data_IF_745310196882
#
_entry.id   IF_745310196882
#
_cell.length_a   1.000
_cell.length_b   1.000
_cell.length_c   1.000
_cell.angle_alpha   90.00
_cell.angle_beta   90.00
_cell.angle_gamma   90.00
#
_symmetry.space_group_name_H-M   'P 1'
#
loop_
_entity.id
_entity.type
_entity.pdbx_description
1 polymer ?
#
# COMPACT_ATOMS: atom_id res chain seq x y z
N UNK A 1 -17.59 -16.65 6.63
CA UNK A 1 -18.55 -15.95 5.70
C UNK A 1 -18.79 -14.60 5.89
N UNK A 2 -17.99 -13.54 5.91
CA UNK A 2 -18.15 -12.20 6.02
C UNK A 2 -17.73 -11.46 5.03
N UNK A 3 -19.48 -10.74 4.73
CA UNK A 3 -19.41 -9.99 3.42
C UNK A 3 -18.45 -8.60 3.95
N UNK A 4 -17.63 -7.95 3.06
CA UNK A 4 -16.83 -6.84 2.84
C UNK A 4 -17.95 -5.78 2.79
N UNK A 5 -18.29 -4.51 3.34
CA UNK A 5 -19.38 -4.07 2.64
C UNK A 5 -18.44 -3.07 1.54
N UNK A 6 -19.26 -3.09 -0.02
CA UNK A 6 -18.35 -2.15 -0.57
C UNK A 6 -19.50 -0.49 -0.33
N UNK A 7 -18.32 0.47 -0.55
CA UNK A 7 -18.22 1.76 -0.38
C UNK A 7 -19.25 1.93 -1.51
N UNK A 8 -20.73 2.43 -0.57
CA UNK A 8 -21.22 3.59 -1.56
C UNK A 8 -21.20 4.65 -1.28
N UNK A 9 -20.75 5.81 -1.87
CA UNK A 9 -21.40 7.28 -2.14
C UNK A 9 -22.21 7.47 -2.77
N UNK A 10 -23.28 8.15 -2.21
CA UNK A 10 -24.47 8.73 -2.65
C UNK A 10 -23.99 10.23 -3.46
N UNK A 11 -23.65 10.09 -4.63
CA UNK A 11 -23.28 11.30 -5.36
C UNK A 11 -24.26 12.48 -5.13
N UNK A 12 -24.19 14.04 -4.66
CA UNK A 12 -24.82 14.85 -4.23
C UNK A 12 -25.36 15.25 -5.70
N UNK A 13 -26.34 15.84 -6.39
CA UNK A 13 -26.80 15.86 -7.17
C UNK A 13 -26.75 17.51 -7.56
N UNK A 14 -25.99 18.74 -8.14
CA UNK A 14 -26.17 19.76 -9.27
C UNK A 14 -27.27 20.00 -10.02
N UNK A 15 -28.40 20.73 -9.68
CA UNK A 15 -29.76 20.51 -10.97
C UNK A 15 -29.20 21.90 -11.42
N UNK A 16 -29.91 21.81 -12.90
CA UNK A 16 -29.33 22.85 -13.96
C UNK A 16 -30.01 24.23 -13.78
N UNK A 17 -28.82 25.03 -14.84
CA UNK A 17 -29.72 26.48 -15.72
C UNK A 17 -28.96 26.76 -16.94
N UNK A 18 -29.96 26.38 -17.79
CA UNK A 18 -29.89 27.26 -18.87
C UNK A 18 -28.87 27.33 -20.27
N UNK A 19 -28.78 26.50 -20.90
CA UNK A 19 -28.88 26.70 -22.89
C UNK A 19 -28.41 28.39 -23.61
N UNK A 20 -27.33 28.33 -24.27
CA UNK A 20 -27.50 28.10 -25.70
C UNK A 20 -26.58 27.15 -26.66
N UNK A 21 -27.28 26.27 -27.86
CA UNK A 21 -26.56 26.30 -28.79
C UNK A 21 -25.17 26.77 -29.49
N UNK A 22 -24.18 25.78 -30.06
CA UNK A 22 -24.15 25.51 -31.39
C UNK A 22 -22.71 24.50 -31.77
N UNK A 23 -22.93 24.38 -33.41
CA UNK A 23 -22.35 22.92 -33.50
C UNK A 23 -20.83 22.26 -34.50
N UNK A 24 -20.43 21.63 -34.28
CA UNK A 24 -19.99 20.42 -34.76
C UNK A 24 -18.41 20.93 -35.74
N UNK A 25 -17.34 20.99 -35.34
CA UNK A 25 -16.82 18.94 -36.40
C UNK A 25 -15.51 18.55 -35.91
N UNK A 26 -15.41 17.46 -36.35
CA UNK A 26 -14.26 16.35 -36.14
C UNK A 26 -12.63 16.39 -36.57
N UNK A 27 -12.15 15.78 -35.45
CA UNK A 27 -10.68 15.23 -36.31
C UNK A 27 -9.77 14.66 -34.87
N UNK A 28 -9.60 13.20 -35.24
CA UNK A 28 -8.77 12.41 -34.74
C UNK A 28 -7.71 11.52 -35.50
N UNK A 29 -6.89 10.92 -35.39
CA UNK A 29 -6.28 10.60 -33.76
C UNK A 29 -4.33 10.97 -34.53
N UNK A 30 -4.19 10.98 -33.39
CA UNK A 30 -2.13 10.79 -33.34
C UNK A 30 -1.34 10.65 -32.19
N UNK A 31 -1.59 9.55 -31.90
CA UNK A 31 -0.49 9.50 -30.46
C UNK A 31 0.82 9.98 -30.03
N UNK A 32 0.80 11.00 -28.97
CA UNK A 32 2.31 11.10 -28.16
C UNK A 32 1.89 11.68 -26.51
N UNK A 33 1.17 10.54 -25.63
CA UNK A 33 1.60 10.53 -24.30
C UNK A 33 2.79 10.70 -23.31
N UNK A 34 3.67 11.42 -23.86
CA UNK A 34 3.84 12.07 -22.65
C UNK A 34 3.75 12.22 -21.22
N UNK A 35 4.09 11.48 -20.04
CA UNK A 35 3.70 11.81 -18.97
C UNK A 35 4.48 13.06 -18.55
N UNK A 36 3.29 14.23 -18.34
CA UNK A 36 3.67 15.34 -17.41
C UNK A 36 3.43 15.10 -16.31
N UNK A 37 3.88 15.41 -15.07
CA UNK A 37 3.78 15.28 -14.10
C UNK A 37 4.21 16.76 -13.14
N UNK A 38 3.19 17.26 -12.81
CA UNK A 38 2.83 18.75 -12.61
C UNK A 38 4.14 19.07 -11.65
N UNK A 39 5.41 19.65 -11.97
CA UNK A 39 6.20 20.04 -10.46
C UNK A 39 5.39 21.03 -9.73
N UNK A 40 5.91 20.66 -8.46
CA UNK A 40 5.20 21.97 -7.49
C UNK A 40 6.15 23.08 -7.81
N UNK A 41 5.29 23.95 -8.41
CA UNK A 41 6.67 25.38 -8.73
C UNK A 41 5.77 26.46 -6.99
N UNK A 42 6.95 26.30 -6.15
CA UNK A 42 6.98 27.63 -4.93
C UNK A 42 6.67 29.00 -6.03
N UNK A 43 6.33 30.27 -5.70
CA UNK A 43 6.35 30.94 -6.43
C UNK A 43 6.67 31.70 -4.83
N UNK A 44 8.02 32.20 -5.03
CA UNK A 44 8.70 33.23 -4.18
C UNK A 44 8.55 34.51 -4.94
N UNK A 45 7.84 35.47 -4.55
CA UNK A 45 8.31 36.96 -5.28
C UNK A 45 8.98 37.68 -4.32
N UNK A 46 10.36 37.98 -5.57
CA UNK A 46 11.36 38.95 -4.57
C UNK A 46 11.66 39.56 -6.25
N UNK A 47 11.66 41.19 -5.88
CA UNK A 47 11.88 42.00 -7.39
C UNK A 47 13.35 42.36 -7.38
N UNK A 48 13.95 42.12 -8.08
CA UNK A 48 15.01 42.80 -8.18
C UNK A 48 15.51 43.35 -9.43
N UNK A 49 16.22 44.28 -9.78
CA UNK A 49 16.06 44.60 -11.88
C UNK A 49 17.29 43.91 -12.39
N UNK A 50 17.09 43.76 -13.15
CA UNK A 50 18.55 43.22 -14.12
C UNK A 50 19.70 44.44 -14.38
N UNK A 51 20.81 43.84 -14.43
CA UNK A 51 22.02 44.54 -14.38
C UNK A 51 22.58 42.87 -15.40
N UNK A 52 22.37 42.99 -17.26
CA UNK A 52 22.97 42.31 -17.67
C UNK A 52 24.98 42.25 -17.58
N UNK A 53 25.47 40.46 -17.50
CA UNK A 53 26.93 41.25 -17.70
C UNK A 53 27.35 39.58 -18.11
N UNK A 54 28.13 39.82 -19.19
CA UNK A 54 28.48 38.70 -20.38
C UNK A 54 30.00 38.30 -19.61
N UNK A 55 29.52 36.70 -20.24
CA UNK A 55 30.91 35.82 -20.80
C UNK A 55 32.38 35.73 -19.88
N UNK A 56 32.76 34.78 -19.35
CA UNK A 56 34.26 34.28 -19.64
C UNK A 56 34.11 32.36 -19.14
N UNK A 57 34.64 31.95 -19.95
CA UNK A 57 35.18 30.42 -19.81
C UNK A 57 36.41 30.52 -18.48
N UNK A 58 36.27 29.57 -17.72
CA UNK A 58 37.41 29.19 -16.92
C UNK A 58 37.30 27.69 -16.58
N UNK A 59 38.59 26.65 -17.44
CA UNK A 59 38.24 25.46 -16.43
C UNK A 59 39.39 25.31 -15.53
N UNK A 60 38.75 24.74 -14.21
CA UNK A 60 39.28 24.53 -13.03
C UNK A 60 39.19 22.89 -12.55
N UNK A 61 39.69 22.06 -12.69
CA UNK A 61 39.20 20.69 -12.32
C UNK A 61 38.66 20.96 -10.72
N UNK A 62 37.28 20.55 -10.52
CA UNK A 62 36.95 20.43 -9.06
C UNK A 62 37.04 18.91 -8.75
N UNK A 63 37.86 18.43 -7.56
CA UNK A 63 38.11 17.66 -7.20
C UNK A 63 37.26 17.78 -6.10
N UNK A 64 35.70 16.73 -6.29
CA UNK A 64 35.18 16.79 -4.79
C UNK A 64 35.85 15.91 -3.65
N UNK A 65 35.97 16.71 -2.81
CA UNK A 65 36.39 16.14 -1.83
C UNK A 65 35.04 15.61 -0.74
N UNK A 66 34.75 14.36 -0.58
CA UNK A 66 33.39 13.61 0.04
C UNK A 66 34.46 13.35 1.54
N UNK A 67 33.53 14.43 2.94
CA UNK A 67 34.36 14.31 3.62
C UNK A 67 33.18 13.05 4.78
N UNK A 68 33.88 12.13 4.32
CA UNK A 68 33.25 10.98 5.67
C UNK A 68 33.70 11.29 7.22
N UNK A 69 32.42 11.52 7.70
CA UNK A 69 32.85 11.86 9.51
C UNK A 69 32.27 10.79 10.13
N UNK A 70 33.18 9.69 10.64
CA UNK A 70 33.03 8.56 11.64
C UNK A 70 32.64 9.25 13.11
N UNK A 71 31.97 8.34 13.69
CA UNK A 71 31.76 8.75 15.14
C UNK A 71 32.50 9.51 15.83
N UNK A 72 31.74 10.37 16.52
CA UNK A 72 32.12 11.21 18.08
C UNK A 72 30.94 11.13 18.96
N UNK A 73 30.90 10.50 20.04
CA UNK A 73 29.89 10.91 20.85
C UNK A 73 30.00 12.05 21.66
N UNK A 74 29.25 13.27 21.45
CA UNK A 74 29.55 14.41 22.67
C UNK A 74 28.36 15.08 22.49
N UNK A 75 27.79 15.70 23.19
CA UNK A 75 26.29 16.40 23.16
C UNK A 75 25.89 16.69 21.88
N UNK A 76 25.41 15.82 21.20
CA UNK A 76 24.15 15.80 19.79
C UNK A 76 23.38 16.93 20.30
N UNK A 77 23.33 18.23 19.91
CA UNK A 77 22.50 19.15 19.20
C UNK A 77 21.68 17.98 17.84
N UNK A 78 20.29 17.99 18.45
CA UNK A 78 19.49 16.72 17.54
C UNK A 78 19.65 17.27 16.46
N UNK A 79 20.70 16.41 15.30
CA UNK A 79 20.57 16.47 13.42
C UNK A 79 19.13 15.31 13.26
N UNK A 80 18.43 15.66 13.11
CA UNK A 80 17.63 15.24 11.87
C UNK A 80 18.36 14.37 11.41
N UNK A 81 18.33 12.51 10.86
CA UNK A 81 18.66 12.02 9.84
C UNK A 81 18.05 12.43 8.63
N UNK A 82 18.97 11.89 7.61
CA UNK A 82 18.35 12.75 5.88
C UNK A 82 16.98 11.41 5.33
N UNK A 83 16.51 11.72 4.44
CA UNK A 83 15.23 10.79 4.50
C UNK A 83 15.94 9.75 3.78
N UNK A 84 17.19 9.69 3.18
CA UNK A 84 18.16 8.68 2.28
C UNK A 84 18.31 7.67 3.28
N UNK A 85 18.51 7.85 4.19
CA UNK A 85 18.93 7.00 5.80
C UNK A 85 17.69 6.17 5.79
N UNK A 86 16.77 6.85 6.24
CA UNK A 86 15.65 6.19 6.51
C UNK A 86 14.94 5.35 5.16
N UNK A 87 15.06 5.88 4.21
CA UNK A 87 14.68 4.71 3.00
C UNK A 87 15.71 3.58 3.02
N UNK A 88 16.75 4.12 3.01
CA UNK A 88 18.27 2.92 3.41
C UNK A 88 17.61 1.89 4.33
N UNK A 89 17.74 2.38 5.92
CA UNK A 89 17.03 1.36 6.61
C UNK A 89 15.33 0.88 6.01
N UNK A 90 14.52 0.79 5.76
CA UNK A 90 13.53 0.24 5.26
C UNK A 90 14.25 -1.02 3.97
N UNK A 91 14.58 -0.35 2.71
CA UNK A 91 15.50 -1.25 2.23
C UNK A 91 16.38 -2.58 2.63
N UNK A 92 16.97 -2.27 3.78
CA UNK A 92 17.34 -2.89 5.04
C UNK A 92 16.71 -4.05 5.73
N UNK A 93 15.49 -3.60 5.77
CA UNK A 93 14.64 -4.04 6.61
C UNK A 93 13.90 -5.46 5.78
N UNK A 94 13.45 -4.72 5.03
CA UNK A 94 12.44 -5.81 3.75
C UNK A 94 13.55 -6.28 2.63
N UNK A 95 13.63 -6.95 2.21
CA UNK A 95 14.76 -7.40 1.02
C UNK A 95 13.83 -8.02 -0.19
N UNK A 96 13.01 -8.31 0.31
CA UNK A 96 11.91 -9.01 -0.93
C UNK A 96 11.74 -7.88 -2.17
N UNK A 97 11.51 -8.12 -3.50
CA UNK A 97 10.91 -7.60 -3.92
C UNK A 97 9.31 -7.20 -4.05
N UNK A 98 9.20 -5.66 -4.15
CA UNK A 98 7.74 -4.81 -3.58
C UNK A 98 7.39 -4.69 -5.23
N UNK A 99 5.97 -5.10 -5.59
CA UNK A 99 5.85 -4.50 -7.16
C UNK A 99 5.90 -3.46 -7.20
N UNK A 100 5.67 -2.75 -8.24
CA UNK A 100 6.16 -1.38 -8.29
C UNK A 100 4.71 -0.28 -8.28
N UNK A 101 3.98 -1.12 -8.26
CA UNK A 101 2.58 0.19 -8.14
C UNK A 101 2.09 0.20 -6.66
N UNK A 102 2.75 -0.79 -5.91
CA UNK A 102 3.11 -0.50 -4.11
C UNK A 102 4.33 0.53 -3.92
N UNK A 103 5.12 -0.07 -4.36
CA UNK A 103 6.90 0.46 -3.84
C UNK A 103 6.97 2.17 -4.40
N UNK A 104 6.19 2.50 -5.43
CA UNK A 104 6.02 3.93 -5.72
C UNK A 104 5.80 4.71 -4.14
N UNK A 105 4.32 4.25 -4.14
CA UNK A 105 3.40 5.07 -3.18
C UNK A 105 3.86 4.54 -1.75
N UNK A 106 4.67 3.27 -1.33
CA UNK A 106 5.08 3.38 0.05
C UNK A 106 6.35 3.90 0.27
N UNK A 107 6.89 4.14 -0.80
CA UNK A 107 8.30 5.06 -0.85
C UNK A 107 8.07 7.01 -0.89
N UNK A 108 6.94 7.20 -0.78
CA UNK A 108 6.59 8.80 -0.71
C UNK A 108 6.50 8.49 0.44
N UNK A 109 5.16 7.76 1.18
CA UNK A 109 4.73 7.50 2.10
C UNK A 109 5.59 7.77 2.89
N UNK A 110 7.07 6.83 2.91
CA UNK A 110 7.98 6.42 4.05
C UNK A 110 8.66 8.29 3.94
N UNK A 111 8.90 9.40 2.66
CA UNK A 111 8.82 10.53 2.86
C UNK A 111 8.26 11.29 3.13
N UNK A 112 7.04 11.30 3.27
CA UNK A 112 6.03 12.12 3.78
C UNK A 112 6.09 11.94 5.62
N UNK A 113 5.91 10.74 6.46
CA UNK A 113 5.90 10.54 7.12
C UNK A 113 7.34 10.92 7.70
N UNK A 114 8.58 11.05 7.30
CA UNK A 114 9.98 10.86 8.10
C UNK A 114 9.58 12.58 8.08
N UNK A 115 9.33 13.51 7.17
CA UNK A 115 9.62 14.78 7.05
C UNK A 115 9.06 15.48 8.06
N UNK A 116 7.49 14.53 8.88
CA UNK A 116 6.57 14.68 9.99
C UNK A 116 7.42 14.56 11.06
N UNK A 117 7.76 12.99 11.19
CA UNK A 117 8.42 12.83 12.47
C UNK A 117 9.83 13.53 12.71
N UNK A 118 10.62 13.85 11.97
CA UNK A 118 11.81 14.10 12.64
C UNK A 118 11.42 16.04 12.42
N UNK A 119 10.06 16.75 12.50
CA UNK A 119 9.74 18.19 12.75
C UNK A 119 10.25 17.75 14.66
N UNK A 120 10.73 19.15 14.71
CA UNK A 120 10.77 19.75 16.40
C UNK A 120 8.95 19.67 16.75
N UNK A 121 8.71 19.94 16.23
CA UNK A 121 7.03 19.66 17.18
C UNK A 121 6.56 18.84 16.86
N UNK A 122 6.69 17.50 16.56
CA UNK A 122 6.36 16.13 16.04
C UNK A 122 6.08 15.82 17.81
N UNK A 123 5.14 14.73 17.76
CA UNK A 123 4.75 14.43 19.02
C UNK A 123 3.30 13.24 18.69
N UNK A 124 3.55 11.95 19.12
CA UNK A 124 2.87 10.64 18.56
C UNK A 124 1.48 11.23 18.70
N UNK A 125 0.43 10.93 18.20
CA UNK A 125 -0.83 11.26 18.57
C UNK A 125 -1.29 9.46 17.66
N UNK A 126 -2.27 8.75 18.39
CA UNK A 126 -2.99 7.90 18.49
C UNK A 126 -4.19 8.01 16.95
N UNK A 127 -4.72 9.01 16.92
CA UNK A 127 -5.89 9.73 15.89
C UNK A 127 -4.54 9.80 14.70
N UNK A 128 -3.45 10.17 14.67
CA UNK A 128 -2.61 10.20 13.67
C UNK A 128 -2.60 8.31 13.31
N UNK A 129 -1.85 7.68 14.30
CA UNK A 129 -1.83 6.18 13.81
C UNK A 129 -3.01 5.77 13.35
N UNK A 130 -4.05 5.62 13.78
CA UNK A 130 -5.54 5.52 13.50
C UNK A 130 -5.47 5.35 11.95
N UNK A 131 -5.45 7.09 11.69
CA UNK A 131 -5.37 7.37 9.89
C UNK A 131 -4.02 6.69 9.11
N UNK A 132 -3.22 6.98 9.88
CA UNK A 132 -1.72 5.75 9.27
C UNK A 132 -1.86 4.45 8.50
N UNK A 133 -2.39 3.54 9.34
CA UNK A 133 -2.96 2.50 9.22
C UNK A 133 -3.89 2.52 8.51
N UNK A 134 -5.21 3.00 8.20
CA UNK A 134 -5.77 2.99 7.80
C UNK A 134 -5.18 3.48 5.93
N UNK A 135 -4.52 3.87 5.93
CA UNK A 135 -3.98 4.70 4.37
C UNK A 135 -3.53 3.64 4.41
N UNK A 136 -2.39 2.79 5.15
CA UNK A 136 -1.40 1.61 4.72
C UNK A 136 -2.21 0.34 4.28
N UNK A 137 -3.38 0.37 5.35
CA UNK A 137 -4.36 -0.95 5.06
C UNK A 137 -4.99 -1.15 3.66
N UNK A 138 -5.88 0.55 3.02
CA UNK A 138 -6.37 0.39 1.70
C UNK A 138 -5.16 0.43 0.74
N UNK A 139 -3.69 0.99 1.08
CA UNK A 139 -2.42 0.93 0.03
C UNK A 139 -2.24 -0.33 -0.49
N UNK A 140 -2.53 -1.10 0.23
CA UNK A 140 -1.70 -2.48 0.68
C UNK A 140 -3.20 -3.87 -0.14
N UNK A 141 -3.94 -3.35 0.06
CA UNK A 141 -5.75 -4.05 -0.12
C UNK A 141 -5.02 -4.49 -1.62
N UNK A 142 -5.44 -5.86 -1.67
CA UNK A 142 -5.03 -6.65 -2.83
C UNK A 142 -3.58 -7.03 -3.19
N UNK A 143 -2.79 -6.78 -2.11
CA UNK A 143 -1.50 -7.22 -2.52
C UNK A 143 -1.23 -8.81 -1.94
N UNK A 144 -0.55 -9.60 -2.79
CA UNK A 144 -0.19 -11.11 -3.25
C UNK A 144 -0.25 -11.96 -2.28
N UNK A 145 0.56 -11.16 -0.80
CA UNK A 145 1.16 -12.21 0.34
C UNK A 145 0.81 -11.23 1.65
N UNK A 146 -0.22 -12.29 2.28
CA UNK A 146 -0.77 -11.02 3.95
C UNK A 146 0.19 -11.02 5.05
N UNK A 147 1.48 -12.48 4.65
CA UNK A 147 2.55 -12.18 5.44
C UNK A 147 3.60 -11.38 5.25
N UNK A 148 3.80 -10.89 3.69
CA UNK A 148 4.43 -9.21 3.28
C UNK A 148 3.83 -8.09 3.16
N UNK A 149 2.55 -8.09 3.46
CA UNK A 149 1.78 -7.05 4.12
C UNK A 149 2.21 -6.56 5.67
N UNK A 150 2.06 -7.31 6.37
CA UNK A 150 3.02 -6.95 7.62
C UNK A 150 4.14 -7.23 8.03
N UNK A 151 5.26 -7.85 7.04
CA UNK A 151 6.47 -7.62 7.26
C UNK A 151 7.09 -6.15 6.74
N UNK A 152 6.29 -5.64 5.21
CA UNK A 152 6.86 -4.67 5.17
C UNK A 152 6.36 -3.27 5.81
N UNK A 153 5.04 -3.47 6.84
CA UNK A 153 4.45 -2.60 7.76
C UNK A 153 5.16 -2.32 9.15
N UNK A 154 6.14 -3.88 9.55
CA UNK A 154 6.94 -3.77 10.63
C UNK A 154 8.29 -2.81 9.95
N UNK A 155 8.75 -3.62 8.83
CA UNK A 155 9.77 -2.66 8.10
C UNK A 155 9.93 -1.37 8.23
N UNK A 156 8.43 -0.48 7.48
CA UNK A 156 8.42 1.08 6.97
C UNK A 156 8.48 1.39 8.75
N UNK A 157 7.68 0.63 9.71
CA UNK A 157 7.47 1.97 10.97
C UNK A 157 9.25 1.93 11.90
N UNK A 158 9.67 0.48 11.91
CA UNK A 158 11.15 0.66 12.27
C UNK A 158 11.93 1.41 10.93
N UNK A 159 12.12 1.10 10.13
CA UNK A 159 12.32 2.48 9.54
C UNK A 159 13.08 3.42 10.10
N UNK A 160 11.94 4.44 10.24
CA UNK A 160 11.26 5.51 11.05
C UNK A 160 11.78 5.37 12.63
N UNK A 161 12.29 5.01 13.20
CA UNK A 161 12.59 4.36 14.51
C UNK A 161 11.63 4.64 15.49
N UNK A 162 10.49 4.19 15.09
CA UNK A 162 8.95 4.29 15.92
C UNK A 162 8.37 2.62 16.16
N UNK A 163 7.70 2.14 17.31
CA UNK A 163 7.31 0.71 17.54
C UNK A 163 5.68 0.56 16.40
N UNK A 164 6.31 -0.45 15.89
CA UNK A 164 5.30 -0.94 14.98
C UNK A 164 3.90 -1.36 15.88
N UNK A 165 4.15 -1.86 17.29
CA UNK A 165 3.20 -2.73 18.05
C UNK A 165 2.48 -1.44 18.55
N UNK A 166 2.99 -0.26 18.59
CA UNK A 166 2.03 1.10 19.21
C UNK A 166 0.95 1.20 18.47
N UNK A 167 0.94 1.05 16.85
CA UNK A 167 0.26 1.49 15.94
C UNK A 167 -1.02 0.20 15.24
N UNK A 168 -0.59 -1.02 15.55
CA UNK A 168 -1.45 -2.32 15.59
C UNK A 168 -0.76 -3.53 16.02
N UNK A 169 -1.56 -4.10 16.42
CA UNK A 169 -0.95 -5.24 17.18
C UNK A 169 -0.43 -5.95 16.11
N UNK A 170 0.69 -7.16 16.13
CA UNK A 170 1.16 -7.94 15.60
C UNK A 170 1.23 -9.52 15.60
N UNK A 171 -0.47 -9.31 14.93
CA UNK A 171 -1.03 -11.05 15.46
C UNK A 171 0.06 -12.00 14.34
N UNK A 172 0.51 -11.88 13.16
CA UNK A 172 1.12 -12.85 12.55
C UNK A 172 2.66 -12.77 12.36
N UNK A 173 3.71 -13.08 13.12
CA UNK A 173 4.91 -12.88 13.02
C UNK A 173 5.53 -13.82 12.01
N UNK A 174 5.94 -13.58 10.50
CA UNK A 174 6.49 -14.35 9.44
C UNK A 174 7.63 -15.35 10.19
N UNK A 175 7.80 -16.38 10.27
CA UNK A 175 9.04 -17.17 11.02
C UNK A 175 10.22 -16.70 10.62
N UNK A 176 10.71 -16.22 9.31
CA UNK A 176 11.44 -15.92 9.24
C UNK A 176 12.29 -14.41 9.65
N UNK A 177 11.05 -14.25 10.96
CA UNK A 177 11.68 -12.74 11.78
C UNK A 177 11.67 -13.24 13.03
N UNK A 178 11.68 -14.46 13.37
CA UNK A 178 11.27 -15.00 14.65
C UNK A 178 13.39 -15.16 15.12
N UNK A 179 14.33 -14.26 14.55
CA UNK A 179 15.47 -14.83 14.33
C UNK A 179 15.92 -13.38 15.35
N UNK A 180 14.96 -12.10 15.34
CA UNK A 180 15.20 -10.95 15.92
C UNK A 180 14.29 -10.50 16.95
N UNK A 181 13.38 -11.39 17.36
CA UNK A 181 12.48 -11.15 18.98
C UNK A 181 12.16 -12.25 19.58
N UNK A 182 13.55 -12.46 20.39
CA UNK A 182 13.57 -13.25 21.79
C UNK A 182 13.47 -12.53 22.78
N UNK A 183 13.12 -11.84 22.69
CA UNK A 183 12.42 -10.66 24.38
C UNK A 183 11.08 -9.94 24.24
N UNK A 184 9.88 -10.62 24.44
CA UNK A 184 8.46 -10.06 25.04
C UNK A 184 7.97 -10.78 25.66
N UNK A 185 7.35 -10.76 26.47
CA UNK A 185 6.19 -11.20 27.47
C UNK A 185 4.78 -11.64 26.83
N UNK A 186 4.25 -12.49 27.03
CA UNK A 186 3.06 -13.38 26.60
C UNK A 186 1.78 -12.83 27.62
N UNK A 187 1.72 -11.80 27.76
CA UNK A 187 0.80 -11.54 28.77
C UNK A 187 0.29 -10.01 28.78
N UNK A 188 1.03 -9.16 28.94
CA UNK A 188 0.34 -7.93 28.46
C UNK A 188 -1.14 -7.70 27.00
N UNK A 189 -2.03 -6.61 27.83
CA UNK A 189 -3.36 -6.95 26.89
C UNK A 189 -2.64 -5.32 25.62
N UNK A 190 -1.73 -5.96 24.54
CA UNK A 190 -1.65 -5.01 23.99
C UNK A 190 -2.53 -4.85 22.75
N UNK A 191 -3.64 -4.12 23.24
CA UNK A 191 -4.72 -3.20 21.91
C UNK A 191 -3.79 -1.77 21.60
N UNK A 192 -3.58 -2.41 20.61
CA UNK A 192 -2.87 -1.04 19.63
C UNK A 192 -3.46 0.31 19.62
N UNK A 193 -2.74 1.51 19.48
CA UNK A 193 -3.88 2.62 19.77
C UNK A 193 -4.87 2.92 18.73
N UNK A 194 -4.33 2.35 17.29
CA UNK A 194 -5.51 2.68 16.17
C UNK A 194 -6.37 1.57 16.89
N UNK A 195 -6.50 0.28 16.86
CA UNK A 195 -7.09 -0.49 17.15
C UNK A 195 -8.43 0.04 18.25
N UNK A 196 -7.98 0.40 19.32
CA UNK A 196 -8.01 1.05 21.01
C UNK A 196 -9.20 2.06 20.25
N UNK A 197 -8.71 2.98 19.49
CA UNK A 197 -9.67 4.29 18.75
C UNK A 197 -10.87 3.40 17.75
N UNK A 198 -10.61 2.54 17.25
CA UNK A 198 -11.65 2.15 16.10
C UNK A 198 -12.49 1.69 17.34
N UNK A 199 -12.29 0.37 18.56
CA UNK A 199 -13.01 -0.13 19.04
C UNK A 199 -14.21 1.16 19.96
N UNK A 200 -13.59 2.49 20.40
CA UNK A 200 -14.19 3.48 20.90
C UNK A 200 -14.70 4.26 20.30
N UNK A 201 -14.73 4.37 19.22
CA UNK A 201 -15.63 5.27 17.82
C UNK A 201 -16.38 4.75 17.22
N UNK A 202 -16.50 3.13 17.36
CA UNK A 202 -18.06 2.20 16.91
C UNK A 202 -18.99 2.03 18.22
N UNK A 203 -18.52 2.34 19.00
CA UNK A 203 -19.20 2.72 20.23
C UNK A 203 -19.93 4.07 20.27
N UNK A 204 -19.47 4.75 19.89
CA UNK A 204 -20.21 6.17 19.90
C UNK A 204 -20.85 6.35 18.76
N UNK A 205 -21.67 7.40 18.77
CA UNK A 205 -22.61 8.52 17.95
C UNK A 205 -22.40 9.94 17.96
N UNK A 206 -22.81 10.22 16.84
CA UNK A 206 -22.58 11.78 16.53
C UNK A 206 -22.67 12.73 17.35
N UNK A 207 -23.45 12.68 18.49
CA UNK A 207 -23.39 13.75 19.88
C UNK A 207 -22.11 13.48 20.56
N UNK A 208 -22.14 11.99 21.22
CA UNK A 208 -21.21 11.54 22.27
C UNK A 208 -19.66 11.34 21.76
N UNK A 209 -19.66 11.38 20.25
CA UNK A 209 -18.07 11.87 19.59
C UNK A 209 -17.69 13.13 19.92
N UNK A 210 -18.39 13.95 19.59
CA UNK A 210 -18.12 15.14 19.88
C UNK A 210 -17.83 16.03 20.99
N UNK A 211 -18.80 15.18 22.11
CA UNK A 211 -18.56 15.98 23.58
C UNK A 211 -17.73 14.72 24.12
N UNK A 212 -16.56 14.22 23.50
CA UNK A 212 -15.49 13.75 24.16
C UNK A 212 -14.76 14.45 25.49
N UNK A 213 -15.42 16.17 25.70
CA UNK A 213 -14.53 16.38 26.93
C UNK A 213 -14.84 16.71 27.75
N UNK A 214 -16.06 15.95 27.94
CA UNK A 214 -17.22 16.35 28.93
C UNK A 214 -17.36 14.54 29.47
N UNK A 215 -16.40 13.81 29.14
CA UNK A 215 -16.27 12.48 29.59
C UNK A 215 -15.19 11.70 29.97
N UNK A 216 -15.20 11.22 31.04
CA UNK A 216 -14.11 10.30 31.74
C UNK A 216 -13.91 8.84 31.20
N UNK A 217 -12.37 8.81 30.54
CA UNK A 217 -12.12 7.65 29.59
C UNK A 217 -10.43 7.51 28.79
N UNK A 218 -9.78 6.54 28.70
CA UNK A 218 -8.67 6.46 28.08
C UNK A 218 -8.28 7.04 26.60
N UNK A 219 -9.33 7.07 25.93
CA UNK A 219 -9.65 7.82 24.62
C UNK A 219 -10.18 9.33 24.89
N UNK A 220 -11.04 9.93 25.55
CA UNK A 220 -11.35 11.04 25.93
C UNK A 220 -9.83 11.45 26.16
N UNK A 221 -9.15 11.42 27.53
CA UNK A 221 -7.72 11.44 27.87
C UNK A 221 -7.27 12.16 26.54
N UNK A 222 -7.19 10.82 25.50
CA UNK A 222 -6.07 11.29 24.25
C UNK A 222 -6.55 12.34 23.42
N UNK A 223 -7.55 12.37 23.39
CA UNK A 223 -8.69 13.67 22.96
C UNK A 223 -8.52 14.93 23.47
N UNK A 224 -8.73 14.99 25.05
CA UNK A 224 -8.67 15.98 25.85
C UNK A 224 -6.57 16.51 25.18
N UNK A 225 -5.90 15.64 25.76
CA UNK A 225 -4.13 16.60 25.35
C UNK A 225 -3.90 16.50 23.59
N UNK A 226 -4.56 16.16 22.77
CA UNK A 226 -4.39 16.50 21.06
C UNK A 226 -4.85 17.61 21.06
N UNK A 227 -6.41 18.19 21.44
CA UNK A 227 -6.87 19.32 21.75
C UNK A 227 -6.29 20.33 22.31
N UNK A 228 -5.87 20.38 23.79
CA UNK A 228 -5.10 21.68 24.35
C UNK A 228 -3.83 21.82 23.71
N UNK A 229 -2.85 20.30 23.28
CA UNK A 229 -1.64 20.64 22.72
C UNK A 229 -2.33 21.78 20.63
N UNK A 230 -3.32 21.05 20.19
CA UNK A 230 -3.91 21.69 19.40
C UNK A 230 -4.18 23.18 19.32
N UNK A 231 -4.66 23.96 20.49
CA UNK A 231 -5.03 25.14 20.93
C UNK A 231 -3.64 25.78 21.28
N UNK A 232 -2.92 25.23 21.79
CA UNK A 232 -1.40 26.14 21.91
C UNK A 232 -0.46 26.00 20.54
N UNK A 233 -0.16 27.00 20.19
CA UNK A 233 0.70 27.63 19.32
C UNK A 233 1.77 26.78 19.24
N UNK A 234 2.17 25.65 20.06
CA UNK A 234 3.78 25.34 20.00
C UNK A 234 3.82 24.01 20.03
N UNK A 235 2.98 23.05 20.26
CA UNK A 235 3.14 21.40 21.09
C UNK A 235 2.34 20.34 19.85
N UNK A 236 1.60 20.94 18.51
CA UNK A 236 0.91 20.24 17.62
C UNK A 236 1.43 19.89 16.28
N UNK A 237 1.91 19.39 15.82
CA UNK A 237 1.92 18.81 14.29
C UNK A 237 1.09 18.31 13.69
N UNK A 238 0.31 19.15 12.46
CA UNK A 238 -0.74 18.47 12.04
C UNK A 238 -0.06 17.46 10.82
N UNK A 239 -0.87 16.67 10.31
CA UNK A 239 -0.86 15.72 9.27
C UNK A 239 -1.95 15.40 8.69
N UNK A 240 -2.05 14.92 7.45
CA UNK A 240 -2.69 14.44 5.98
C UNK A 240 -3.57 13.10 7.23
N UNK A 241 -2.41 12.62 7.54
CA UNK A 241 -2.80 11.40 8.17
C UNK A 241 -3.83 11.38 9.73
N UNK A 242 -3.48 12.63 10.28
CA UNK A 242 -4.64 13.07 11.42
C UNK A 242 -5.95 13.69 10.74
N UNK A 243 -5.96 14.01 9.78
CA UNK A 243 -7.05 14.32 9.18
C UNK A 243 -7.67 12.98 9.00
N UNK A 244 -7.05 11.78 8.07
CA UNK A 244 -7.45 10.59 7.88
C UNK A 244 -8.48 9.89 9.23
N UNK A 245 -7.74 9.95 10.12
CA UNK A 245 -7.63 9.28 11.36
C UNK A 245 -8.94 10.27 12.13
N UNK A 246 -9.43 11.57 12.18
CA UNK A 246 -10.54 12.18 12.23
C UNK A 246 -11.67 11.45 11.16
N UNK A 247 -12.01 11.63 10.24
CA UNK A 247 -12.78 10.93 9.26
C UNK A 247 -13.06 9.57 9.45
N UNK A 248 -11.87 8.80 9.60
CA UNK A 248 -11.94 7.24 10.16
C UNK A 248 -13.01 6.88 11.96
N UNK A 249 -12.56 7.89 12.30
CA UNK A 249 -13.36 8.16 13.27
C UNK A 249 -14.89 8.43 13.48
N UNK A 250 -15.34 9.25 12.56
CA UNK A 250 -16.52 9.54 11.72
C UNK A 250 -17.43 8.69 11.08
N UNK A 251 -16.52 7.88 10.03
CA UNK A 251 -16.86 6.97 9.70
C UNK A 251 -17.34 5.78 10.67
N UNK A 252 -16.39 5.28 11.78
CA UNK A 252 -16.55 4.32 12.77
C UNK A 252 -18.33 4.42 13.28
N UNK A 253 -18.38 5.45 13.83
CA UNK A 253 -19.60 6.22 14.77
C UNK A 253 -20.53 6.08 13.81
N UNK A 254 -20.43 6.42 12.32
CA UNK A 254 -21.54 6.47 11.38
C UNK A 254 -22.22 8.21 11.97
N UNK A 255 -21.26 8.79 11.85
CA UNK A 255 -21.23 10.20 11.90
C UNK A 255 -20.40 11.16 10.81
N UNK A 256 -20.97 10.73 9.39
CA UNK A 256 -20.41 11.51 8.33
C UNK A 256 -21.84 12.89 7.79
N UNK A 257 -22.52 13.33 8.41
CA UNK A 257 -22.77 14.37 8.33
C UNK A 257 -21.67 15.25 8.44
N UNK A 258 -21.53 16.09 7.59
CA UNK A 258 -20.28 17.49 7.48
C UNK A 258 -20.53 18.91 8.99
N UNK A 259 -21.54 18.47 9.22
CA UNK A 259 -21.78 19.65 10.70
C UNK A 259 -21.10 18.59 11.51
N UNK A 260 -20.89 17.48 11.92
CA UNK A 260 -20.31 16.49 12.76
C UNK A 260 -18.81 16.73 12.99
N UNK A 261 -18.31 16.87 11.48
CA UNK A 261 -16.50 17.24 11.62
C UNK A 261 -16.48 18.49 11.95
N UNK A 262 -17.21 19.40 11.70
CA UNK A 262 -17.20 21.03 11.60
C UNK A 262 -16.92 21.03 13.41
N UNK A 263 -18.35 20.81 14.10
CA UNK A 263 -18.17 20.20 15.30
C UNK A 263 -17.02 19.93 16.27
N UNK A 264 -16.27 18.89 15.68
CA UNK A 264 -15.46 17.73 16.22
C UNK A 264 -14.19 18.46 16.01
N UNK A 265 -13.95 19.34 14.24
CA UNK A 265 -12.97 19.97 14.43
C UNK A 265 -12.67 21.00 15.52
N UNK A 266 -13.74 21.76 15.71
CA UNK A 266 -13.84 22.64 17.03
C UNK A 266 -13.77 22.49 18.46
N UNK A 267 -14.14 21.26 18.61
CA UNK A 267 -13.76 20.81 19.77
C UNK A 267 -12.47 20.39 19.70
N UNK A 268 -11.45 19.77 19.15
CA UNK A 268 -10.18 19.32 18.98
C UNK A 268 -9.24 20.51 18.77
N UNK A 269 -9.65 21.71 18.12
CA UNK A 269 -8.67 23.17 17.77
C UNK A 269 -8.21 23.27 16.76
N UNK A 270 -8.62 22.14 15.31
CA UNK A 270 -8.16 21.69 14.32
C UNK A 270 -9.01 22.68 13.57
N UNK A 271 -8.05 23.38 12.18
CA UNK A 271 -8.50 24.18 10.89
C UNK A 271 -9.33 22.98 10.48
N UNK A 272 -10.69 23.34 10.00
CA UNK A 272 -11.62 22.59 9.50
C UNK A 272 -11.23 22.57 7.54
N UNK A 273 -10.52 23.62 7.25
CA UNK A 273 -9.92 23.72 5.78
C UNK A 273 -9.06 22.86 5.99
N UNK A 274 -8.16 22.83 6.54
CA UNK A 274 -6.87 21.89 6.12
C UNK A 274 -7.41 20.76 6.33
N UNK A 275 -8.29 20.32 7.15
CA UNK A 275 -8.90 18.90 7.01
C UNK A 275 -9.95 18.36 5.91
N UNK A 276 -10.53 19.14 5.21
CA UNK A 276 -11.31 19.36 3.90
C UNK A 276 -10.32 19.37 2.96
N UNK A 277 -9.46 20.32 2.98
CA UNK A 277 -8.30 19.84 1.57
C UNK A 277 -7.38 18.68 1.75
N UNK A 278 -7.39 18.15 2.88
CA UNK A 278 -6.75 17.01 3.40
C UNK A 278 -6.91 15.61 2.54
N UNK A 279 -8.07 15.73 3.40
CA UNK A 279 -9.47 14.72 2.55
C UNK A 279 -9.35 14.52 1.09
N UNK A 280 -9.62 15.44 0.39
CA UNK A 280 -9.86 15.77 -0.92
C UNK A 280 -8.51 15.33 -1.63
N UNK A 281 -7.23 15.47 -1.54
CA UNK A 281 -5.99 15.14 -1.81
C UNK A 281 -6.40 13.56 -1.56
N UNK A 282 -6.59 12.93 -0.47
CA UNK A 282 -6.25 11.68 0.14
C UNK A 282 -7.39 10.86 -0.64
N UNK A 283 -8.53 11.27 -0.96
CA UNK A 283 -9.78 10.82 -1.82
C UNK A 283 -9.08 10.47 -3.31
N UNK A 284 -9.20 11.54 -4.08
CA UNK A 284 -8.04 11.49 -5.32
C UNK A 284 -7.00 10.65 -5.60
N UNK A 285 -6.09 10.37 -4.40
CA UNK A 285 -4.47 9.76 -4.40
C UNK A 285 -5.19 8.16 -4.35
N UNK A 286 -6.45 7.55 -3.56
CA UNK A 286 -6.98 6.10 -3.34
C UNK A 286 -7.60 5.92 -4.63
N UNK A 287 -8.26 6.99 -5.28
CA UNK A 287 -9.06 6.63 -6.81
C UNK A 287 -8.06 6.59 -7.94
N UNK A 288 -6.87 7.14 -7.37
CA UNK A 288 -5.74 6.41 -8.83
C UNK A 288 -5.18 5.71 -8.65
N UNK A 289 -4.84 5.05 -7.62
CA UNK A 289 -4.42 3.95 -7.23
C UNK A 289 -5.28 2.44 -7.27
N UNK A 290 -6.80 2.36 -6.69
CA UNK A 290 -7.67 1.82 -7.24
C UNK A 290 -7.67 1.55 -8.76
N UNK A 291 -7.45 2.41 -9.63
CA UNK A 291 -7.48 2.53 -10.83
C UNK A 291 -6.12 2.15 -11.71
N UNK A 292 -5.24 2.13 -11.00
CA UNK A 292 -3.91 1.24 -11.40
C UNK A 292 -4.02 -0.01 -10.89
N UNK A 293 -4.54 -0.15 -9.59
CA UNK A 293 -4.65 -1.63 -9.10
C UNK A 293 -5.91 -2.43 -10.22
N UNK A 294 -6.47 -2.18 -11.30
CA UNK A 294 -7.65 -2.70 -11.51
C UNK A 294 -6.86 -3.06 -13.03
N UNK A 295 -6.06 -2.03 -13.52
CA UNK A 295 -5.45 -2.05 -15.02
C UNK A 295 -4.29 -3.38 -14.93
N UNK A 296 -3.41 -3.21 -14.13
CA UNK A 296 -2.67 -4.12 -13.59
C UNK A 296 -3.44 -5.85 -13.57
N UNK A 297 -4.29 -5.94 -12.65
CA UNK A 297 -5.01 -7.22 -12.82
C UNK A 297 -5.34 -7.14 -13.85
N UNK A 298 -5.89 -6.83 -14.99
CA UNK A 298 -6.49 -7.03 -15.81
C UNK A 298 -5.15 -7.56 -16.91
N UNK A 299 -3.85 -6.65 -17.03
CA UNK A 299 -2.62 -7.20 -17.15
C UNK A 299 -2.19 -8.24 -17.08
N UNK A 300 -1.91 -8.70 -16.05
CA UNK A 300 -1.67 -10.11 -15.27
C UNK A 300 -2.63 -10.94 -15.60
N UNK A 301 -4.11 -10.58 -15.91
CA UNK A 301 -4.72 -12.03 -16.16
C UNK A 301 -4.66 -12.47 -17.72
N UNK A 302 -4.85 -11.01 -18.21
CA UNK A 302 -4.35 -11.52 -19.95
C UNK A 302 -3.27 -11.70 -20.29
N UNK A 303 -1.81 -11.63 -19.36
CA UNK A 303 -0.82 -12.43 -19.62
C UNK A 303 -0.92 -13.92 -19.62
N UNK A 304 -1.49 -14.41 -18.30
CA UNK A 304 -1.90 -15.83 -17.80
C UNK A 304 -2.67 -16.05 -18.93
N UNK A 305 -3.68 -15.64 -19.13
CA UNK A 305 -4.52 -16.31 -20.48
C UNK A 305 -3.62 -16.46 -21.47
N UNK A 306 -2.85 -15.41 -22.14
CA UNK A 306 -1.55 -15.71 -23.03
C UNK A 306 -0.88 -17.13 -23.13
N UNK A 307 -0.38 -16.89 -21.52
CA UNK A 307 0.65 -18.35 -21.48
C UNK A 307 -0.29 -19.10 -21.32
N UNK A 308 -1.47 -19.82 -21.07
CA UNK A 308 -2.34 -20.81 -21.23
C UNK A 308 -2.61 -21.14 -22.36
N UNK A 309 -3.10 -20.17 -23.46
CA UNK A 309 -3.29 -20.44 -24.64
C UNK A 309 -2.10 -21.17 -25.62
N UNK A 310 -1.15 -20.43 -24.89
CA UNK A 310 0.39 -21.10 -25.74
C UNK A 310 0.87 -22.35 -25.21
N UNK A 311 0.36 -22.72 -24.00
CA UNK A 311 1.18 -24.15 -23.34
C UNK A 311 -0.50 -25.17 -23.69
N UNK A 312 -1.24 -25.10 -24.03
CA UNK A 312 -2.18 -25.61 -24.40
C UNK A 312 -1.93 -26.30 -25.69
N UNK A 313 -1.49 -25.82 -26.99
CA UNK A 313 -0.57 -26.69 -28.46
C UNK A 313 0.46 -27.38 -27.85
N UNK A 314 1.19 -26.99 -26.86
CA UNK A 314 2.51 -27.58 -26.58
C UNK A 314 1.79 -28.50 -25.51
N UNK A 315 1.10 -29.13 -25.00
CA UNK A 315 0.73 -30.03 -23.86
C UNK A 315 0.04 -31.10 -24.92
N UNK A 316 -0.71 -30.23 -25.64
CA UNK A 316 -1.53 -31.48 -27.23
C UNK A 316 -0.61 -31.97 -27.97
N UNK A 317 0.65 -31.34 -28.21
CA UNK A 317 1.57 -32.23 -29.24
C UNK A 317 2.37 -32.87 -28.03
N UNK A 318 2.81 -32.30 -26.82
CA UNK A 318 3.00 -33.84 -26.13
C UNK A 318 2.82 -35.08 -25.96
N UNK A 319 1.01 -34.41 -25.38
CA UNK A 319 0.32 -36.04 -25.26
C UNK A 319 0.07 -36.46 -26.74
N UNK A 320 -0.03 -36.41 -28.12
CA UNK A 320 0.16 -37.04 -29.22
C UNK A 320 1.11 -37.98 -29.28
N UNK A 321 2.36 -36.80 -29.09
CA UNK A 321 3.59 -37.60 -29.25
C UNK A 321 3.95 -38.90 -28.56
N UNK A 322 3.33 -39.14 -27.29
CA UNK A 322 3.48 -40.12 -26.29
C UNK A 322 2.39 -40.66 -26.90
N UNK A 323 1.51 -40.42 -26.95
CA UNK A 323 0.51 -41.66 -27.95
C UNK A 323 1.18 -42.48 -28.83
N UNK A 324 1.96 -42.07 -29.51
CA UNK A 324 2.57 -42.49 -30.65
C UNK A 324 3.42 -43.53 -30.70
N UNK A 325 3.96 -42.74 -29.51
CA UNK A 325 5.35 -43.92 -28.72
C UNK A 325 4.80 -44.53 -28.55
N UNK A 326 3.66 -44.88 -27.75
CA UNK A 326 3.12 -46.18 -26.78
C UNK A 326 2.71 -47.10 -28.04
N UNK A 327 2.19 -46.58 -29.00
CA UNK A 327 1.70 -47.15 -30.44
C UNK A 327 2.70 -48.03 -31.22
N UNK A 328 3.64 -47.31 -30.82
CA UNK A 328 4.92 -47.81 -31.59
C UNK A 328 5.83 -49.29 -31.04
N UNK A 329 5.37 -48.82 -29.15
CA UNK A 329 6.21 -50.22 -28.76
C UNK A 329 5.36 -51.11 -28.67
N UNK A 330 3.97 -51.19 -28.38
CA UNK A 330 2.93 -51.86 -29.47
C UNK A 330 2.62 -52.75 -30.19
N UNK A 331 2.89 -52.17 -31.30
CA UNK A 331 2.90 -52.81 -32.68
C UNK A 331 4.81 -53.32 -32.49
N UNK A 332 5.44 -53.04 -31.97
CA UNK A 332 6.93 -53.88 -32.25
C UNK A 332 6.90 -54.85 -31.05
N UNK A 333 5.90 -54.63 -30.25
CA UNK A 333 5.74 -56.40 -29.20
C UNK A 333 4.66 -57.24 -30.22
N UNK A 334 3.68 -56.50 -30.81
CA UNK A 334 2.97 -57.49 -31.64
C UNK A 334 4.20 -58.42 -32.30
N UNK A 335 4.96 -57.52 -33.64
CA UNK A 335 5.89 -57.97 -34.47
C UNK A 335 6.41 -58.89 -33.82
N UNK A 336 6.89 -59.15 -32.35
CA UNK A 336 8.05 -59.79 -32.01
C UNK A 336 7.45 -61.23 -31.54
N UNK A 337 6.01 -61.16 -31.43
CA UNK A 337 5.63 -62.83 -31.03
C UNK A 337 5.21 -63.42 -32.32
N UNK A 338 5.04 -62.55 -33.74
CA UNK A 338 4.38 -63.19 -34.96
C UNK A 338 5.87 -64.01 -35.74
N UNK A 339 7.28 -63.87 -34.93
CA UNK A 339 8.35 -64.31 -35.31
C UNK A 339 8.87 -66.05 -34.74
N UNK A 340 7.96 -65.98 -33.76
CA UNK A 340 8.70 -66.92 -33.34
C UNK A 340 7.18 -68.37 -32.85
N UNK A 341 6.39 -68.75 -33.58
CA UNK A 341 5.53 -69.95 -33.67
C UNK A 341 5.39 -70.68 -35.24
N UNK A 342 6.45 -71.14 -35.54
CA UNK A 342 5.98 -72.43 -36.30
C UNK A 342 7.15 -73.36 -35.84
N UNK A 343 6.72 -74.82 -35.67
CA UNK A 343 7.41 -76.32 -35.38
C UNK A 343 7.11 -76.70 -33.87
N UNK A 344 5.67 -76.91 -33.57
CA UNK A 344 5.31 -78.42 -33.11
C UNK A 344 4.62 -78.83 -34.10
N UNK A 345 5.48 -80.07 -33.84
CA UNK A 345 5.37 -81.51 -34.60
C UNK A 345 3.72 -82.28 -34.06
N UNK A 346 3.46 -82.47 -34.71
CA UNK A 346 2.78 -83.94 -34.91
C UNK A 346 2.87 -84.81 -34.01
N UNK A 347 2.08 -85.64 -33.33
CA UNK A 347 2.49 -86.98 -32.61
C UNK A 347 1.06 -87.07 -31.52
N UNK A 348 0.24 -88.09 -32.38
CA UNK A 348 -0.98 -88.68 -32.29
C UNK A 348 -1.66 -88.91 -31.22
N UNK A 349 -3.39 -88.94 -30.62
CA UNK A 349 -4.20 -89.77 -29.49
C UNK A 349 -5.25 -89.74 -29.84
N UNK A 350 -5.69 -90.18 -30.35
CA UNK A 350 -7.42 -90.57 -30.81
C UNK A 350 -7.81 -90.63 -29.41
N UNK A 351 -8.81 -90.03 -28.61
CA UNK A 351 -9.62 -90.48 -27.39
C UNK A 351 -11.22 -89.34 -28.15
N UNK A 352 -12.42 -90.93 -28.01
CA UNK A 352 -13.37 -90.30 -28.45
C UNK A 352 -14.38 -90.00 -27.58
N UNK A 353 -15.49 -88.73 -27.64
CA UNK A 353 -16.79 -88.88 -27.21
C UNK A 353 -17.30 -88.48 -26.13
N UNK A 354 -18.37 -87.74 -26.17
CA UNK A 354 -19.74 -87.51 -25.68
C UNK A 354 -19.95 -87.01 -24.16
N UNK A 355 -20.90 -86.01 -24.05
CA UNK A 355 -21.54 -85.64 -22.96
C UNK A 355 -22.00 -84.47 -23.37
#
# INVERSE_FOLDING_TARGET
>A
MAAVASLSFCGVAQSPSSDRKVCISSSSPSRNLLFNFDAFRVRSSFAFHSVSFRASNSSSRFVVHCMSSESGKMLISYVPPPVSETKLKFLNAYKRPIPSIYNTVLQELIVQQHLMRYKKTYRYDAVFALGFVTVYDQLMEGYPSDEDRVAIFQAYINALNEDPQQYRPVTKIPPSFFLFHKVLNLNDFLTADAEKLETWARAQDSSSLVDFSSKEGEVEGILKDIAERAGDSGSFSYSRFFAVGLFRLLELSNATEPTILEKLCGALNINKKSVDRDLDVYRNLLSKLVQAKELLKEYVEREKKKLQERSEPQKANEAVKNCLAENQYATKAVSRFDENYDVFQCCGGLVIARG
#
